data_IF_842772281179
#
_entry.id   IF_842772281179
#
_cell.length_a   1.000
_cell.length_b   1.000
_cell.length_c   1.000
_cell.angle_alpha   90.00
_cell.angle_beta   90.00
_cell.angle_gamma   90.00
#
_symmetry.space_group_name_H-M   'P 1'
#
loop_
_entity.id
_entity.type
_entity.pdbx_description
1 polymer ?
#
# COMPACT_ATOMS: atom_id res chain seq x y z
N UNK A 1 -13.83 -13.29 17.70
CA UNK A 1 -15.16 -13.34 17.74
C UNK A 1 -15.90 -13.14 16.78
N UNK A 2 -15.19 -11.76 16.02
CA UNK A 2 -16.20 -11.08 14.92
C UNK A 2 -16.38 -11.66 13.86
N UNK A 3 -15.70 -11.93 12.75
CA UNK A 3 -15.49 -12.57 11.38
C UNK A 3 -16.28 -13.99 11.50
N UNK A 4 -16.64 -14.95 12.36
CA UNK A 4 -17.27 -15.74 11.81
C UNK A 4 -18.52 -15.73 11.56
N UNK A 5 -19.49 -15.11 11.75
CA UNK A 5 -20.94 -14.59 11.60
C UNK A 5 -20.62 -13.97 10.07
N UNK A 6 -19.89 -13.14 10.00
CA UNK A 6 -20.07 -12.83 8.56
C UNK A 6 -19.31 -13.21 7.27
N UNK A 7 -18.90 -14.17 8.03
CA UNK A 7 -18.18 -15.89 6.71
C UNK A 7 -19.17 -15.94 6.19
N UNK A 8 -20.43 -16.36 6.47
CA UNK A 8 -21.54 -17.22 5.72
C UNK A 8 -22.18 -16.00 4.38
N UNK A 9 -22.17 -14.87 4.95
CA UNK A 9 -22.88 -13.49 3.76
C UNK A 9 -22.17 -13.23 3.08
N UNK A 10 -20.92 -12.78 3.45
CA UNK A 10 -19.96 -12.03 2.36
C UNK A 10 -18.25 -12.57 2.40
N UNK A 11 -18.31 -13.70 2.77
CA UNK A 11 -17.40 -14.90 1.92
C UNK A 11 -16.01 -14.11 2.63
N UNK A 12 -14.94 -14.15 1.63
CA UNK A 12 -13.77 -13.77 1.91
C UNK A 12 -13.84 -12.38 1.79
N UNK A 13 -14.13 -11.37 1.40
CA UNK A 13 -14.45 -10.02 1.42
C UNK A 13 -14.31 -9.50 2.72
N UNK A 14 -14.68 -9.94 3.51
CA UNK A 14 -14.93 -9.62 5.08
C UNK A 14 -13.65 -9.61 5.86
N UNK A 15 -12.71 -11.06 5.00
CA UNK A 15 -11.42 -11.20 5.79
C UNK A 15 -10.55 -10.14 5.51
N UNK A 16 -10.38 -10.39 4.01
CA UNK A 16 -9.88 -9.06 3.28
C UNK A 16 -10.06 -7.95 3.92
N UNK A 17 -11.05 -6.93 4.63
CA UNK A 17 -11.49 -5.65 4.85
C UNK A 17 -11.02 -6.06 6.16
N UNK A 18 -11.69 -6.89 7.01
CA UNK A 18 -10.70 -7.08 8.43
C UNK A 18 -8.94 -6.86 8.50
N UNK A 19 -8.77 -7.47 7.21
CA UNK A 19 -7.04 -7.40 7.38
C UNK A 19 -6.85 -5.98 7.30
N UNK A 20 -7.23 -5.09 6.03
CA UNK A 20 -7.13 -3.95 5.84
C UNK A 20 -6.92 -3.26 7.21
N UNK A 21 -8.39 -3.51 7.81
CA UNK A 21 -8.51 -2.58 8.87
C UNK A 21 -7.69 -2.57 10.39
N UNK A 22 -7.14 -4.03 10.33
CA UNK A 22 -6.69 -4.51 11.70
C UNK A 22 -4.83 -3.65 11.24
N UNK A 23 -4.73 -4.28 10.01
CA UNK A 23 -3.19 -3.63 10.01
C UNK A 23 -3.20 -1.77 9.92
N UNK A 24 -4.32 -1.28 9.04
CA UNK A 24 -4.70 0.11 9.44
C UNK A 24 -4.26 1.07 10.58
N UNK A 25 -5.62 -0.01 11.87
CA UNK A 25 -5.24 0.32 13.42
C UNK A 25 -3.84 0.72 14.05
N UNK A 26 -3.16 -1.15 13.54
CA UNK A 26 -1.74 -0.80 14.30
C UNK A 26 -0.90 0.36 13.48
N UNK A 27 -0.86 0.56 12.26
CA UNK A 27 -0.26 1.47 11.92
C UNK A 27 -0.67 2.56 12.84
N UNK A 28 -1.80 3.24 12.71
CA UNK A 28 -1.73 3.94 13.57
C UNK A 28 -1.52 4.28 15.12
N UNK A 29 -1.72 3.11 15.72
CA UNK A 29 -1.48 3.01 17.00
C UNK A 29 0.18 3.43 17.30
N UNK A 30 0.77 2.57 16.13
CA UNK A 30 2.19 2.44 15.84
C UNK A 30 2.88 3.87 16.16
N UNK A 31 2.15 4.66 15.16
CA UNK A 31 2.37 6.27 14.96
C UNK A 31 2.14 7.25 16.04
N UNK A 32 1.51 6.87 16.48
CA UNK A 32 0.93 7.82 17.86
C UNK A 32 2.25 7.17 19.34
N UNK A 33 2.37 5.93 19.53
CA UNK A 33 3.07 5.29 20.40
C UNK A 33 4.79 5.50 20.06
N UNK A 34 4.83 5.78 18.76
CA UNK A 34 6.35 6.08 18.47
C UNK A 34 6.21 7.36 18.28
N UNK A 35 5.73 8.44 17.99
CA UNK A 35 5.71 9.51 18.19
C UNK A 35 5.75 10.40 19.83
N UNK A 36 5.35 8.94 20.80
CA UNK A 36 5.37 9.74 22.16
C UNK A 36 6.87 9.36 22.75
N UNK A 37 7.26 8.47 22.07
CA UNK A 37 9.17 7.92 22.54
C UNK A 37 10.19 8.30 21.81
N UNK A 38 10.04 8.74 20.50
CA UNK A 38 10.85 8.92 19.25
C UNK A 38 10.06 9.50 18.95
N UNK A 39 10.32 11.40 19.07
CA UNK A 39 9.68 12.04 17.75
C UNK A 39 10.81 12.22 16.38
N UNK A 40 10.91 10.81 15.46
CA UNK A 40 11.41 11.23 14.21
C UNK A 40 10.74 12.02 13.26
N UNK A 41 11.34 12.93 12.50
CA UNK A 41 10.86 13.59 11.86
C UNK A 41 10.70 13.28 10.44
N UNK A 42 9.10 12.04 10.57
CA UNK A 42 9.10 11.58 9.40
C UNK A 42 9.12 12.59 8.13
N UNK A 43 8.83 12.22 7.17
CA UNK A 43 8.38 13.01 5.96
C UNK A 43 6.89 12.26 5.56
N UNK A 44 6.09 12.42 6.80
CA UNK A 44 4.29 11.72 5.84
C UNK A 44 4.01 12.37 4.38
N UNK A 45 4.19 13.41 3.94
CA UNK A 45 4.19 13.98 1.96
C UNK A 45 4.51 13.22 1.15
N UNK A 46 5.59 12.71 1.38
CA UNK A 46 6.01 11.65 0.24
C UNK A 46 5.58 10.44 0.70
N UNK A 47 5.54 10.03 1.56
CA UNK A 47 4.62 8.34 2.05
C UNK A 47 3.29 8.40 1.39
N UNK A 48 2.25 9.58 1.83
CA UNK A 48 1.25 9.61 1.41
C UNK A 48 0.66 9.55 0.11
N UNK A 49 1.82 10.57 -0.54
CA UNK A 49 1.53 11.13 -2.11
C UNK A 49 1.69 9.19 -3.35
N UNK A 50 3.17 9.02 -2.79
CA UNK A 50 3.35 7.65 -3.11
C UNK A 50 1.89 6.60 -3.06
N UNK A 51 1.18 6.58 -1.75
CA UNK A 51 0.53 5.68 -1.47
C UNK A 51 -0.42 5.76 -2.98
N UNK A 52 -0.85 7.47 -2.70
CA UNK A 52 -2.01 7.76 -3.18
C UNK A 52 -1.81 7.60 -5.20
N UNK A 53 -0.95 7.79 -5.43
CA UNK A 53 -0.17 7.48 -6.77
C UNK A 53 -0.10 6.30 -7.10
N UNK A 54 0.14 5.18 -6.54
CA UNK A 54 0.05 3.47 -6.79
C UNK A 54 -1.18 3.39 -6.14
N UNK A 55 -2.06 3.47 -5.94
CA UNK A 55 -3.66 2.92 -5.95
C UNK A 55 -4.36 3.40 -7.48
N UNK A 56 -3.89 4.85 -7.54
CA UNK A 56 -4.55 5.49 -8.79
C UNK A 56 -3.64 4.88 -10.33
N UNK A 57 -2.82 4.16 -9.92
CA UNK A 57 -2.25 3.24 -11.23
C UNK A 57 -2.70 1.83 -11.35
N UNK A 58 -3.01 1.42 -9.89
CA UNK A 58 -3.20 -0.08 -10.42
C UNK A 58 -5.21 0.21 -10.62
N UNK A 59 -5.82 1.24 -10.31
CA UNK A 59 -6.88 1.48 -10.26
C UNK A 59 -7.29 1.60 -12.50
N UNK A 60 -6.16 2.18 -12.44
CA UNK A 60 -6.10 2.40 -14.46
C UNK A 60 -5.76 1.75 -14.68
N UNK A 61 -4.95 0.63 -14.19
CA UNK A 61 -4.60 -0.89 -14.46
C UNK A 61 -5.84 -1.74 -14.95
N UNK A 62 -6.80 -1.74 -14.05
CA UNK A 62 -8.05 -2.36 -14.11
C UNK A 62 -8.61 -2.35 -15.20
N UNK A 63 -9.17 -1.00 -15.31
CA UNK A 63 -9.52 -0.46 -16.79
C UNK A 63 -8.86 -0.94 -17.71
N UNK A 64 -7.89 -1.09 -17.89
CA UNK A 64 -7.06 -1.83 -19.20
C UNK A 64 -7.51 -3.55 -19.00
N UNK A 65 -8.02 -4.40 -19.91
CA UNK A 65 -8.30 -5.30 -19.93
C UNK A 65 -7.83 -5.59 -21.69
N UNK A 66 -6.87 -6.67 -21.55
CA UNK A 66 -6.35 -7.36 -22.79
C UNK A 66 -7.05 -8.46 -23.29
N UNK A 67 -7.00 -8.90 -24.70
CA UNK A 67 -7.57 -9.60 -25.23
C UNK A 67 -7.04 -11.44 -24.66
N UNK A 68 -5.55 -11.17 -24.03
CA UNK A 68 -4.91 -12.39 -24.03
C UNK A 68 -4.69 -12.71 -22.15
N UNK A 69 -5.17 -13.98 -21.36
CA UNK A 69 -5.00 -13.69 -20.00
C UNK A 69 -3.79 -14.20 -19.33
N UNK A 70 -2.73 -14.12 -21.03
CA UNK A 70 -1.39 -14.16 -20.54
C UNK A 70 -0.48 -13.12 -20.28
N UNK A 71 -0.99 -12.17 -21.40
CA UNK A 71 -0.50 -10.85 -21.28
C UNK A 71 -0.76 -9.89 -20.28
N UNK A 72 -2.59 -10.24 -19.83
CA UNK A 72 -2.87 -9.27 -18.57
C UNK A 72 -2.22 -9.46 -17.18
N UNK A 73 -2.09 -11.00 -17.39
CA UNK A 73 -1.36 -11.51 -15.90
C UNK A 73 -0.18 -10.61 -15.67
N UNK A 74 0.59 -10.81 -16.96
CA UNK A 74 2.09 -10.41 -17.25
C UNK A 74 1.88 -8.78 -16.58
N UNK A 75 1.30 -7.89 -17.32
CA UNK A 75 0.71 -6.26 -17.12
C UNK A 75 0.75 -6.16 -15.62
N UNK A 76 -0.25 -6.76 -15.05
CA UNK A 76 -0.72 -6.86 -13.60
C UNK A 76 0.55 -6.95 -12.67
N UNK A 77 1.40 -7.89 -13.18
CA UNK A 77 2.71 -7.81 -12.29
C UNK A 77 4.03 -7.01 -12.76
N UNK A 78 4.09 -6.53 -14.04
CA UNK A 78 5.02 -5.38 -14.09
C UNK A 78 4.55 -4.50 -13.86
N UNK A 79 3.62 -3.94 -13.83
CA UNK A 79 2.85 -2.32 -13.44
C UNK A 79 3.27 -2.20 -11.89
N UNK A 80 3.18 -3.24 -10.92
CA UNK A 80 3.83 -2.89 -9.70
C UNK A 80 5.43 -2.86 -9.27
N UNK A 81 5.92 -3.81 -10.07
CA UNK A 81 7.04 -3.74 -10.44
C UNK A 81 8.10 -2.45 -10.94
N UNK A 82 7.57 -2.47 -11.90
CA UNK A 82 7.89 -0.89 -12.49
C UNK A 82 7.68 -0.02 -11.04
N UNK A 83 6.94 0.53 -10.67
CA UNK A 83 6.87 1.57 -9.66
C UNK A 83 7.82 0.93 -8.60
N UNK A 84 7.45 0.54 -8.13
CA UNK A 84 8.78 0.13 -7.09
C UNK A 84 10.22 0.33 -7.38
N UNK A 85 10.69 0.12 -8.63
CA UNK A 85 12.07 0.36 -9.35
C UNK A 85 12.03 1.64 -9.10
N UNK A 86 10.94 2.63 -9.59
CA UNK A 86 11.15 3.81 -10.20
C UNK A 86 10.85 4.68 -8.85
N UNK A 87 10.24 4.02 -7.37
CA UNK A 87 10.23 4.60 -5.86
C UNK A 87 11.88 4.67 -5.63
N UNK A 88 12.40 3.28 -5.58
CA UNK A 88 13.37 3.28 -5.35
C UNK A 88 14.76 4.52 -6.22
N UNK A 89 14.81 4.34 -7.01
CA UNK A 89 15.48 5.47 -7.94
C UNK A 89 14.73 7.09 -7.82
N UNK A 90 13.98 6.86 -7.46
CA UNK A 90 13.96 8.10 -6.67
C UNK A 90 14.07 8.80 -4.94
N UNK A 91 13.73 8.05 -3.85
CA UNK A 91 14.03 7.86 -3.05
C UNK A 91 15.60 7.48 -2.69
N UNK A 92 16.15 6.75 -3.39
CA UNK A 92 18.25 6.07 -3.32
C UNK A 92 18.76 7.90 -2.82
N UNK A 93 18.02 9.48 -3.44
CA UNK A 93 18.81 10.27 -3.52
C UNK A 93 18.64 11.29 -2.39
N UNK A 94 17.16 10.65 -1.13
CA UNK A 94 16.84 11.39 0.20
C UNK A 94 17.66 10.01 1.28
N UNK A 95 17.70 9.29 0.81
CA UNK A 95 18.49 8.12 1.87
C UNK A 95 19.72 8.73 2.56
N UNK A 96 20.42 9.23 1.80
CA UNK A 96 21.51 9.79 1.94
C UNK A 96 21.83 11.27 3.10
N UNK A 97 20.77 11.45 3.05
CA UNK A 97 21.02 12.82 4.12
C UNK A 97 20.97 12.38 5.15
N UNK A 98 22.06 13.20 5.75
CA UNK A 98 22.31 12.86 7.58
C UNK A 98 20.60 13.68 8.01
N UNK A 99 20.65 13.32 8.96
CA UNK A 99 19.78 14.44 9.64
C UNK A 99 20.38 15.01 10.89
N UNK A 100 20.17 16.66 9.92
CA UNK A 100 20.88 17.59 10.52
C UNK A 100 19.48 18.56 11.85
#
# INVERSE_FOLDING_TARGET
>A
GGNYLFLGKYGYTVTALSIVASYFAMSIASYFIGKKHYPIPYNFKPLVIYTVIFLVTIYWSYQVKMASLWLDSLLNLAIPVAFTIAIYFMERKRIFKPIE
#
